data_IF_504649479885
#
_entry.id   IF_504649479885
#
_cell.length_a   1.000
_cell.length_b   1.000
_cell.length_c   1.000
_cell.angle_alpha   90.00
_cell.angle_beta   90.00
_cell.angle_gamma   90.00
#
_symmetry.space_group_name_H-M   'P 1'
#
loop_
_entity.id
_entity.type
_entity.pdbx_description
1 polymer ?
#
# COMPACT_ATOMS: atom_id res chain seq x y z
N UNK A 1 -15.53 16.98 -10.72
CA UNK A 1 -16.38 15.93 -9.71
C UNK A 1 -15.01 15.17 -8.95
N UNK A 2 -14.02 14.61 -9.71
CA UNK A 2 -13.15 13.63 -9.28
C UNK A 2 -11.93 14.08 -7.94
N UNK A 3 -11.94 14.95 -8.32
CA UNK A 3 -10.98 16.15 -7.51
C UNK A 3 -11.90 16.10 -6.08
N UNK A 4 -12.89 16.81 -6.38
CA UNK A 4 -14.00 17.36 -4.70
C UNK A 4 -14.29 15.54 -4.21
N UNK A 5 -14.75 14.74 -4.91
CA UNK A 5 -14.65 13.40 -4.48
C UNK A 5 -13.48 12.89 -3.69
N UNK A 6 -12.43 12.99 -4.19
CA UNK A 6 -11.35 12.62 -3.39
C UNK A 6 -10.96 13.51 -1.87
N UNK A 7 -10.75 14.85 -2.51
CA UNK A 7 -10.95 16.00 -1.02
C UNK A 7 -11.52 16.07 -0.36
N UNK A 8 -13.08 15.96 -0.62
CA UNK A 8 -13.57 15.04 0.74
C UNK A 8 -14.08 13.78 1.30
N UNK A 9 -13.50 12.86 0.44
CA UNK A 9 -13.07 11.59 0.93
C UNK A 9 -12.06 11.65 1.92
N UNK A 10 -10.59 12.37 1.85
CA UNK A 10 -9.77 12.64 2.60
C UNK A 10 -10.16 13.24 3.89
N UNK A 11 -11.04 14.42 4.00
CA UNK A 11 -11.48 14.99 5.21
C UNK A 11 -12.24 14.31 5.79
N UNK A 12 -12.81 13.51 5.24
CA UNK A 12 -13.74 12.55 5.93
C UNK A 12 -13.11 11.65 6.81
N UNK A 13 -12.13 10.99 6.07
CA UNK A 13 -11.52 10.08 6.71
C UNK A 13 -10.05 10.64 7.84
N UNK A 14 -10.26 11.91 7.63
CA UNK A 14 -9.26 12.53 8.70
C UNK A 14 -10.49 12.89 10.06
N UNK A 15 -11.80 13.00 9.79
CA UNK A 15 -13.14 13.35 10.75
C UNK A 15 -13.20 11.73 11.63
N UNK A 16 -13.31 10.78 10.46
CA UNK A 16 -13.69 9.46 11.30
C UNK A 16 -13.16 8.21 10.25
N UNK A 17 -11.88 7.64 11.20
CA UNK A 17 -11.73 6.44 10.46
C UNK A 17 -12.67 5.48 10.29
N UNK A 18 -12.73 4.95 9.06
CA UNK A 18 -13.73 3.73 9.24
C UNK A 18 -12.82 2.59 10.08
N UNK A 19 -14.11 1.95 11.00
CA UNK A 19 -13.73 1.03 12.08
C UNK A 19 -13.06 -0.21 10.73
N UNK A 20 -12.11 -1.21 11.31
CA UNK A 20 -11.62 -2.58 11.09
C UNK A 20 -12.97 -3.28 10.67
N UNK A 21 -14.06 -3.05 11.59
CA UNK A 21 -15.58 -4.10 11.62
C UNK A 21 -16.72 -3.95 11.02
N UNK A 22 -16.02 -3.19 9.99
CA UNK A 22 -17.05 -2.61 8.81
C UNK A 22 -18.04 -3.72 7.94
N UNK A 23 -19.38 -3.56 8.00
CA UNK A 23 -19.70 -4.72 7.28
C UNK A 23 -19.93 -5.29 5.95
N UNK A 24 -19.25 -4.22 5.57
CA UNK A 24 -19.57 -4.44 4.34
C UNK A 24 -17.68 -5.07 3.71
N UNK A 25 -16.59 -4.98 4.84
CA UNK A 25 -15.51 -5.87 4.84
C UNK A 25 -15.95 -7.05 5.62
N UNK A 26 -16.90 -7.59 6.33
CA UNK A 26 -16.91 -8.79 6.52
C UNK A 26 -17.91 -9.55 5.18
N UNK A 27 -19.04 -8.83 4.76
CA UNK A 27 -19.15 -8.92 3.60
C UNK A 27 -18.16 -10.06 2.34
N UNK A 28 -17.23 -9.02 2.43
CA UNK A 28 -16.30 -9.12 1.15
C UNK A 28 -15.27 -10.43 1.51
N UNK A 29 -14.75 -10.38 2.78
CA UNK A 29 -14.09 -11.39 3.64
C UNK A 29 -14.82 -12.79 3.55
N UNK A 30 -16.18 -12.92 3.98
CA UNK A 30 -17.25 -14.45 4.16
C UNK A 30 -16.91 -14.55 2.46
N UNK A 31 -17.78 -13.75 1.73
CA UNK A 31 -17.91 -14.04 0.27
C UNK A 31 -16.10 -14.93 -0.30
N UNK A 32 -14.99 -14.25 -0.32
CA UNK A 32 -13.95 -14.49 -0.17
C UNK A 32 -13.42 -16.24 0.55
N UNK A 33 -13.83 -16.15 1.67
CA UNK A 33 -13.97 -17.39 2.01
C UNK A 33 -14.42 -18.66 1.71
N UNK A 34 -15.70 -18.38 1.39
CA UNK A 34 -16.91 -19.60 0.88
C UNK A 34 -16.48 -19.54 -0.49
N UNK A 35 -15.56 -18.61 -1.33
CA UNK A 35 -15.23 -18.98 -2.87
C UNK A 35 -13.72 -19.61 -2.61
N UNK A 36 -13.10 -19.83 -2.11
CA UNK A 36 -11.89 -20.47 -1.63
C UNK A 36 -11.74 -21.80 -1.42
N UNK A 37 -13.07 -21.72 -0.48
CA UNK A 37 -13.31 -23.09 0.09
C UNK A 37 -14.10 -23.95 -0.62
N UNK A 38 -15.20 -23.27 -1.46
CA UNK A 38 -15.96 -24.06 -2.18
C UNK A 38 -14.98 -24.64 -4.29
N UNK A 39 -14.09 -23.57 -4.03
CA UNK A 39 -13.70 -23.93 -5.97
C UNK A 39 -11.88 -24.24 -5.53
N UNK A 40 -11.45 -24.54 -4.19
CA UNK A 40 -9.85 -24.96 -3.92
C UNK A 40 -9.92 -26.93 -4.08
N UNK A 41 -9.97 -27.13 -5.76
CA UNK A 41 -9.70 -28.45 -5.71
C UNK A 41 -8.55 -28.69 -6.15
N UNK A 42 -7.07 -27.69 -5.74
CA UNK A 42 -6.04 -28.37 -5.90
C UNK A 42 -5.19 -27.71 -7.26
N UNK A 43 -5.84 -27.08 -8.53
CA UNK A 43 -5.51 -27.19 -9.77
C UNK A 43 -5.78 -25.41 -10.01
N UNK A 44 -4.52 -24.63 -10.38
CA UNK A 44 -4.21 -23.33 -10.93
C UNK A 44 -5.53 -22.71 -11.31
N UNK A 45 -6.21 -23.38 -12.24
CA UNK A 45 -7.10 -22.66 -13.09
C UNK A 45 -8.40 -22.43 -12.31
N UNK A 46 -8.14 -22.77 -11.41
CA UNK A 46 -9.91 -22.56 -10.30
C UNK A 46 -9.33 -21.34 -9.45
N UNK A 47 -8.12 -21.02 -9.53
CA UNK A 47 -7.95 -19.80 -8.81
C UNK A 47 -8.11 -18.59 -10.03
N UNK A 48 -7.90 -18.65 -11.07
CA UNK A 48 -8.52 -17.74 -11.75
C UNK A 48 -10.02 -17.66 -11.93
N UNK A 49 -10.77 -18.59 -11.81
CA UNK A 49 -12.18 -18.78 -11.74
C UNK A 49 -12.72 -17.68 -10.33
N UNK A 50 -12.56 -18.34 -9.46
CA UNK A 50 -12.14 -17.88 -8.16
C UNK A 50 -12.28 -16.40 -8.22
N UNK A 51 -11.44 -16.25 -8.89
CA UNK A 51 -10.88 -14.62 -8.43
C UNK A 51 -12.08 -13.28 -9.53
N UNK A 52 -11.99 -14.17 -10.35
CA UNK A 52 -12.92 -13.48 -11.34
C UNK A 52 -14.88 -13.08 -10.57
N UNK A 53 -14.98 -14.70 -10.12
CA UNK A 53 -16.21 -14.86 -8.78
C UNK A 53 -16.25 -13.90 -7.90
N UNK A 54 -15.03 -13.60 -7.82
CA UNK A 54 -15.27 -12.21 -6.28
C UNK A 54 -14.92 -11.13 -6.63
N UNK A 55 -14.17 -10.99 -8.03
CA UNK A 55 -13.93 -9.17 -8.15
C UNK A 55 -15.17 -8.94 -8.98
N UNK A 56 -15.24 -9.71 -9.80
CA UNK A 56 -16.19 -8.92 -11.16
C UNK A 56 -17.47 -8.41 -10.54
N UNK A 57 -18.51 -9.42 -9.95
CA UNK A 57 -19.83 -9.14 -9.17
C UNK A 57 -19.76 -7.51 -8.59
N UNK A 58 -18.73 -7.31 -7.96
CA UNK A 58 -18.29 -6.10 -7.19
C UNK A 58 -18.02 -4.89 -7.99
N UNK A 59 -16.84 -4.68 -9.05
CA UNK A 59 -16.70 -4.43 -9.73
C UNK A 59 -18.11 -3.74 -10.85
N UNK A 60 -18.32 -4.71 -11.04
CA UNK A 60 -19.53 -4.74 -11.92
C UNK A 60 -20.84 -3.45 -11.72
N UNK A 61 -21.25 -4.33 -10.31
CA UNK A 61 -22.19 -3.61 -9.08
C UNK A 61 -21.51 -2.35 -8.89
N UNK A 62 -20.62 -1.87 -8.53
CA UNK A 62 -19.88 -0.47 -7.83
C UNK A 62 -20.30 0.41 -9.70
N UNK A 63 -19.64 0.14 -10.75
CA UNK A 63 -19.97 0.60 -11.97
C UNK A 63 -21.25 1.22 -12.75
N UNK A 64 -22.29 -0.30 -12.32
CA UNK A 64 -23.16 0.48 -13.03
C UNK A 64 -24.64 0.82 -12.17
N UNK A 65 -24.13 0.78 -10.80
CA UNK A 65 -24.72 1.68 -9.48
C UNK A 65 -24.08 3.45 -9.62
N UNK A 66 -22.78 3.15 -10.20
CA UNK A 66 -22.75 4.91 -11.13
C UNK A 66 -22.85 5.12 -11.81
N UNK A 67 -22.90 4.16 -12.71
CA UNK A 67 -23.98 4.53 -14.20
C UNK A 67 -25.35 5.38 -13.95
N UNK A 68 -25.94 4.22 -13.46
CA UNK A 68 -27.66 4.85 -13.08
C UNK A 68 -27.58 6.20 -12.04
N UNK A 69 -26.89 6.22 -11.19
CA UNK A 69 -26.61 7.30 -10.37
C UNK A 69 -26.47 8.70 -11.12
N UNK A 70 -25.37 8.78 -12.09
CA UNK A 70 -25.01 9.29 -12.59
C UNK A 70 -26.50 10.01 -14.08
N UNK A 71 -27.33 9.35 -14.34
CA UNK A 71 -28.34 9.29 -15.15
C UNK A 71 -29.10 10.09 -14.03
N UNK A 72 -29.72 9.59 -13.29
CA UNK A 72 -30.82 10.24 -12.30
C UNK A 72 -29.85 11.62 -11.96
N UNK A 73 -29.30 12.09 -11.09
CA UNK A 73 -28.55 13.29 -10.66
C UNK A 73 -26.63 12.78 -10.73
N UNK A 74 -25.92 13.82 -11.33
CA UNK A 74 -24.98 14.50 -10.95
C UNK A 74 -24.26 14.42 -9.37
N UNK A 75 -24.63 15.23 -8.82
CA UNK A 75 -24.92 14.96 -7.34
C UNK A 75 -25.39 13.41 -6.59
N UNK A 76 -25.38 12.59 -7.23
CA UNK A 76 -25.87 11.16 -6.82
C UNK A 76 -24.58 10.47 -7.02
N UNK A 77 -24.24 10.89 -7.94
CA UNK A 77 -23.06 9.96 -9.21
C UNK A 77 -21.54 10.29 -7.55
N UNK A 78 -21.63 11.93 -7.42
CA UNK A 78 -20.39 12.35 -7.10
C UNK A 78 -20.54 11.97 -5.42
N UNK A 79 -22.18 11.62 -4.83
CA UNK A 79 -22.10 11.54 -3.02
C UNK A 79 -21.48 9.78 -2.88
N UNK A 80 -22.02 9.05 -4.60
CA UNK A 80 -21.27 7.77 -4.63
C UNK A 80 -19.63 7.34 -4.65
N UNK A 81 -19.25 8.48 -5.81
CA UNK A 81 -17.45 8.44 -5.42
C UNK A 81 -16.92 8.67 -4.12
N UNK A 82 -17.43 9.19 -3.55
CA UNK A 82 -16.96 9.89 -2.26
C UNK A 82 -17.35 8.91 -1.76
N UNK A 83 -18.39 8.36 -1.54
CA UNK A 83 -18.77 6.73 -0.49
C UNK A 83 -17.36 6.04 -0.95
N UNK A 84 -17.35 5.53 -1.89
CA UNK A 84 -16.39 4.39 -2.78
C UNK A 84 -15.13 4.28 -2.55
N UNK A 85 -14.69 5.67 -2.22
CA UNK A 85 -13.53 6.17 -2.54
C UNK A 85 -12.87 6.24 -0.82
N UNK A 86 -13.80 6.57 0.35
CA UNK A 86 -14.51 6.85 1.72
C UNK A 86 -14.12 4.98 2.26
N UNK A 87 -14.66 4.34 1.72
CA UNK A 87 -14.62 2.48 1.99
C UNK A 87 -13.40 2.42 1.24
N UNK A 88 -12.42 2.31 0.73
CA UNK A 88 -11.49 1.74 -0.33
C UNK A 88 -10.28 2.19 0.19
N UNK A 89 -10.32 3.57 0.69
CA UNK A 89 -9.18 4.11 1.48
C UNK A 89 -9.05 3.84 2.67
N UNK A 90 -7.95 3.24 3.05
CA UNK A 90 -7.74 3.24 4.55
C UNK A 90 -6.18 3.23 5.54
N UNK A 91 -6.43 4.95 4.85
CA UNK A 91 -5.24 5.65 5.79
C UNK A 91 -5.58 5.98 7.46
N UNK A 92 -6.58 6.35 7.78
CA UNK A 92 -6.17 5.84 9.50
C UNK A 92 -6.16 4.85 9.69
N UNK A 93 -6.28 3.36 9.43
CA UNK A 93 -6.26 2.45 10.34
C UNK A 93 -4.74 2.16 10.25
N UNK A 94 -4.09 2.67 9.39
CA UNK A 94 -2.70 2.23 9.50
C UNK A 94 -1.93 3.56 10.12
N UNK A 95 -2.43 4.36 10.09
CA UNK A 95 -1.39 5.77 10.73
C UNK A 95 -1.46 5.53 12.31
N UNK A 96 -2.45 5.09 12.79
CA UNK A 96 -2.90 4.76 14.40
C UNK A 96 -1.62 4.19 14.97
N UNK A 97 -1.21 2.97 14.52
CA UNK A 97 -0.36 1.77 15.25
C UNK A 97 1.13 2.24 14.89
N UNK A 98 1.04 3.67 13.70
CA UNK A 98 2.39 4.33 13.12
C UNK A 98 2.61 5.35 14.00
N UNK A 99 1.70 6.19 14.73
CA UNK A 99 1.84 6.70 15.64
C UNK A 99 1.97 6.50 17.35
N UNK A 100 1.46 5.24 17.43
CA UNK A 100 1.67 4.78 19.03
C UNK A 100 2.85 3.95 18.97
N UNK A 101 3.34 3.48 17.80
CA UNK A 101 5.04 2.92 17.74
C UNK A 101 6.10 4.23 17.86
N UNK A 102 5.95 5.17 17.26
CA UNK A 102 6.21 6.81 17.51
C UNK A 102 6.37 7.43 18.52
N UNK A 103 4.89 7.31 19.36
CA UNK A 103 4.53 7.77 20.76
C UNK A 103 5.64 6.72 21.61
N UNK A 104 5.12 5.72 21.90
CA UNK A 104 6.48 4.53 22.62
C UNK A 104 7.99 4.83 22.31
N UNK A 105 8.15 5.07 21.39
CA UNK A 105 9.48 4.76 21.04
C UNK A 105 10.16 6.43 21.89
N UNK A 106 9.23 7.23 21.65
CA UNK A 106 9.98 8.64 21.96
C UNK A 106 9.50 8.82 23.79
N UNK A 107 8.52 7.94 24.42
CA UNK A 107 8.52 7.81 25.96
C UNK A 107 9.62 6.34 26.21
N UNK A 108 10.63 6.03 25.28
CA UNK A 108 11.51 5.13 25.93
C UNK A 108 10.84 3.32 26.13
N UNK A 109 9.47 3.40 25.96
CA UNK A 109 8.74 2.59 26.32
C UNK A 109 8.79 1.53 24.98
N UNK A 110 9.92 0.93 24.81
CA UNK A 110 10.21 0.02 24.00
C UNK A 110 9.84 -1.52 24.15
N UNK A 111 9.33 -2.25 25.09
CA UNK A 111 8.61 -2.92 25.29
C UNK A 111 6.87 -3.13 24.63
N UNK A 112 6.24 -2.09 24.98
CA UNK A 112 5.05 -1.66 24.65
C UNK A 112 4.94 -0.96 22.72
N UNK A 113 6.16 -0.67 22.10
CA UNK A 113 6.33 -0.32 20.93
C UNK A 113 6.71 -1.75 20.31
N UNK A 114 7.52 -2.71 20.92
CA UNK A 114 7.56 -4.26 20.37
C UNK A 114 5.79 -5.07 20.39
N UNK A 115 5.56 -4.90 21.62
CA UNK A 115 3.66 -5.09 21.52
C UNK A 115 2.78 -4.62 20.28
N UNK A 116 2.56 -3.53 20.12
CA UNK A 116 2.13 -2.97 18.69
C UNK A 116 2.49 -3.34 17.33
N UNK A 117 3.84 -3.43 17.37
CA UNK A 117 4.48 -3.67 16.24
C UNK A 117 3.96 -5.37 15.86
N UNK A 118 4.08 -6.28 16.95
CA UNK A 118 3.39 -8.02 16.77
C UNK A 118 2.39 -7.60 16.47
N UNK A 119 1.22 -7.17 17.39
CA UNK A 119 -0.05 -6.72 16.99
C UNK A 119 -0.42 -6.32 15.42
N UNK A 120 0.34 -5.69 15.27
CA UNK A 120 0.31 -5.04 13.61
C UNK A 120 0.59 -5.47 12.30
N UNK A 121 2.31 -6.31 12.32
CA UNK A 121 2.37 -6.98 11.26
C UNK A 121 2.45 -8.51 11.86
N UNK A 122 1.87 -8.71 12.83
CA UNK A 122 2.71 -10.39 13.19
C UNK A 122 3.50 -11.34 12.83
N UNK A 123 4.55 -10.33 13.41
CA UNK A 123 6.20 -11.07 13.29
C UNK A 123 6.37 -10.85 14.86
N UNK A 124 7.30 -11.74 14.92
CA UNK A 124 7.91 -12.37 16.42
C UNK A 124 9.09 -10.92 16.57
N UNK A 125 8.87 -10.66 17.65
CA UNK A 125 9.50 -9.07 18.10
C UNK A 125 9.89 -9.12 19.66
N UNK A 126 9.90 -10.64 20.35
CA UNK A 126 10.91 -10.77 21.21
C UNK A 126 12.35 -10.32 21.18
N UNK A 127 12.51 -9.77 21.76
CA UNK A 127 14.65 -8.60 22.33
C UNK A 127 14.66 -7.98 20.58
N UNK A 128 13.75 -7.65 19.91
CA UNK A 128 14.16 -7.06 18.94
C UNK A 128 14.85 -5.17 19.21
N UNK A 129 16.07 -5.04 18.39
CA UNK A 129 16.46 -3.74 19.08
C UNK A 129 15.99 -2.79 18.62
N UNK A 130 15.72 -1.41 18.59
CA UNK A 130 14.79 0.11 18.66
C UNK A 130 15.39 0.26 17.05
N UNK A 131 16.28 0.36 16.27
CA UNK A 131 16.34 0.45 14.71
C UNK A 131 15.71 -0.51 14.02
N UNK A 132 15.60 -1.65 14.43
CA UNK A 132 14.83 -2.78 14.11
C UNK A 132 13.19 -2.54 13.72
N UNK A 133 13.26 -2.34 15.28
CA UNK A 133 11.46 -1.84 15.32
C UNK A 133 11.30 -1.33 14.40
N UNK A 134 12.08 0.30 14.60
CA UNK A 134 11.78 1.41 13.44
C UNK A 134 11.71 0.92 11.76
N UNK A 135 12.79 0.50 11.46
CA UNK A 135 12.72 -0.04 10.41
C UNK A 135 11.66 -1.07 9.56
N UNK A 136 11.03 -1.83 10.26
CA UNK A 136 10.09 -2.62 10.26
C UNK A 136 8.42 -1.78 9.77
N UNK A 137 8.58 -0.58 10.79
CA UNK A 137 7.60 -0.11 10.61
C UNK A 137 7.65 1.32 9.45
N UNK A 138 8.82 1.40 9.12
CA UNK A 138 8.88 1.82 8.18
C UNK A 138 8.83 1.19 6.81
N UNK A 139 9.12 -0.16 6.55
CA UNK A 139 8.79 -0.62 5.60
C UNK A 139 7.28 -1.27 5.44
N UNK A 140 7.01 -1.41 6.75
CA UNK A 140 5.30 -1.75 6.87
C UNK A 140 4.85 -0.47 6.22
N UNK A 141 4.60 1.01 6.64
CA UNK A 141 4.07 1.92 6.35
C UNK A 141 4.73 2.77 4.96
N UNK A 142 5.52 2.71 4.27
CA UNK A 142 5.78 2.94 3.25
C UNK A 142 4.90 1.70 2.25
N UNK A 143 4.79 0.66 2.46
CA UNK A 143 4.28 -0.14 1.38
C UNK A 143 2.59 0.02 2.05
N UNK A 144 2.19 0.08 3.32
CA UNK A 144 0.53 0.70 3.21
C UNK A 144 0.17 2.00 2.79
N UNK A 145 0.95 3.21 2.84
CA UNK A 145 0.57 4.06 2.09
C UNK A 145 0.43 4.20 0.61
N UNK A 146 1.39 3.40 -0.12
CA UNK A 146 1.28 3.17 -1.86
C UNK A 146 -0.59 2.41 -1.49
N UNK A 147 -0.65 1.10 -0.74
CA UNK A 147 -1.91 0.02 -1.06
C UNK A 147 -2.83 0.79 -0.26
N UNK A 148 -2.83 1.45 0.36
CA UNK A 148 -4.37 2.32 0.82
C UNK A 148 -4.50 3.72 0.77
N UNK A 149 -3.21 4.32 -0.43
CA UNK A 149 -4.04 5.96 -0.82
C UNK A 149 -3.55 5.62 -2.08
N UNK A 150 -2.33 5.68 -2.60
CA UNK A 150 -1.27 5.84 -4.02
C UNK A 150 -2.38 4.91 -5.10
N UNK A 151 -2.64 3.54 -4.83
CA UNK A 151 -2.72 2.61 -5.69
C UNK A 151 -4.39 2.76 -5.74
N UNK A 152 -5.10 2.63 -4.74
CA UNK A 152 -6.34 3.17 -4.88
C UNK A 152 -6.88 4.55 -5.70
N UNK A 153 -5.83 5.66 -5.15
CA UNK A 153 -5.77 7.22 -6.13
C UNK A 153 -5.81 6.57 -7.91
N UNK A 154 -4.71 6.05 -7.77
CA UNK A 154 -4.66 5.75 -9.39
C UNK A 154 -5.85 5.06 -9.62
N UNK A 155 -6.05 4.03 -9.51
CA UNK A 155 -7.74 3.17 -10.63
C UNK A 155 -8.80 4.15 -10.19
N UNK A 156 -8.66 4.67 -9.14
CA UNK A 156 -10.00 5.91 -9.35
C UNK A 156 -10.12 7.01 -10.30
N UNK A 157 -8.56 7.21 -10.62
CA UNK A 157 -8.55 8.72 -11.78
C UNK A 157 -9.06 7.38 -12.94
N UNK A 158 -8.70 6.67 -13.05
CA UNK A 158 -8.74 5.94 -14.43
C UNK A 158 -10.31 6.15 -15.21
N UNK A 159 -10.75 6.12 -16.15
CA UNK A 159 -12.14 6.02 -17.01
C UNK A 159 -12.99 5.09 -16.06
N UNK A 160 -12.51 3.82 -15.30
CA UNK A 160 -13.21 3.14 -14.23
C UNK A 160 -14.15 3.73 -13.55
N UNK A 161 -13.21 4.82 -12.96
CA UNK A 161 -13.81 5.73 -11.61
C UNK A 161 -13.84 5.05 -10.35
N UNK A 162 -14.55 4.67 -10.16
CA UNK A 162 -15.51 3.81 -8.51
C UNK A 162 -15.12 2.88 -8.61
N UNK A 163 -15.60 2.20 -9.81
CA UNK A 163 -15.06 0.53 -9.99
C UNK A 163 -14.07 0.44 -10.02
N UNK A 164 -12.89 0.84 -10.43
CA UNK A 164 -11.32 0.51 -10.23
C UNK A 164 -10.87 0.82 -9.03
N UNK A 165 -11.25 1.66 -8.02
CA UNK A 165 -10.65 1.48 -6.64
C UNK A 165 -11.13 0.49 -6.13
N UNK A 166 -12.15 -0.16 -6.08
CA UNK A 166 -12.42 -1.70 -5.74
C UNK A 166 -11.85 -2.73 -6.05
N UNK A 167 -11.45 -2.55 -7.85
CA UNK A 167 -10.74 -3.63 -8.47
C UNK A 167 -9.73 -3.83 -7.95
N UNK A 168 -9.01 -2.74 -7.35
CA UNK A 168 -7.51 -2.63 -6.63
C UNK A 168 -7.32 -2.81 -5.30
N UNK A 169 -8.86 -2.64 -4.35
CA UNK A 169 -8.79 -3.30 -3.06
C UNK A 169 -9.32 -4.81 -3.15
N UNK A 170 -10.04 -5.46 -3.89
CA UNK A 170 -10.14 -6.44 -3.86
C UNK A 170 -8.82 -7.52 -4.73
N UNK A 171 -8.63 -6.70 -5.83
CA UNK A 171 -7.13 -7.35 -5.96
C UNK A 171 -6.09 -7.66 -4.95
N UNK A 172 -5.70 -6.71 -4.23
CA UNK A 172 -4.79 -6.27 -3.02
C UNK A 172 -5.18 -7.30 -1.90
N UNK A 173 -6.65 -7.44 -1.48
CA UNK A 173 -7.14 -8.30 -0.29
C UNK A 173 -7.39 -9.36 -0.52
N UNK A 174 -7.53 -10.18 -2.14
CA UNK A 174 -7.49 -11.70 -2.42
C UNK A 174 -5.80 -12.30 -2.49
N UNK A 175 -4.68 -11.37 -2.93
CA UNK A 175 -3.58 -11.42 -3.15
C UNK A 175 -2.72 -11.65 -1.89
N UNK A 176 -3.28 -11.10 -0.90
CA UNK A 176 -2.76 -11.19 0.63
C UNK A 176 -3.56 -12.76 1.19
N UNK A 177 -4.95 -12.26 1.13
CA UNK A 177 -5.57 -13.75 1.98
C UNK A 177 -5.28 -14.78 1.09
N UNK A 178 -5.57 -14.93 0.30
CA UNK A 178 -5.53 -16.41 -0.90
C UNK A 178 -3.72 -16.97 -0.78
N UNK A 179 -3.01 -15.93 -0.80
CA UNK A 179 -1.17 -16.48 -0.78
C UNK A 179 -0.78 -16.79 0.98
N UNK A 180 -1.44 -16.34 2.40
CA UNK A 180 -1.36 -16.81 3.37
C UNK A 180 -1.49 -18.41 3.61
N UNK A 181 -0.43 -18.98 4.39
CA UNK A 181 -0.46 -20.50 4.55
C UNK A 181 -1.65 -20.63 5.14
N UNK A 182 -2.40 -21.56 4.34
CA UNK A 182 -3.59 -22.31 5.86
C UNK A 182 -3.79 -23.92 5.34
N UNK A 183 -4.12 -24.26 6.31
CA UNK A 183 -4.20 -26.04 6.43
C UNK A 183 -4.91 -26.61 5.43
N UNK A 184 -6.01 -25.59 4.87
CA UNK A 184 -6.97 -25.90 3.85
C UNK A 184 -6.73 -25.69 2.72
N UNK A 185 -5.69 -24.95 2.30
CA UNK A 185 -5.57 -24.31 0.87
C UNK A 185 -4.45 -24.79 0.11
N UNK A 186 -4.73 -25.01 -0.90
CA UNK A 186 -3.95 -25.38 -2.13
C UNK A 186 -2.65 -25.04 -2.08
N UNK A 187 -1.30 -25.09 -2.38
CA UNK A 187 -0.41 -23.91 -3.03
C UNK A 187 -0.42 -23.24 -3.92
N UNK A 188 -0.71 -23.86 -4.86
CA UNK A 188 -1.40 -23.32 -6.50
C UNK A 188 -2.36 -22.09 -6.20
N UNK A 189 -3.18 -22.43 -5.45
CA UNK A 189 -4.24 -21.44 -5.42
C UNK A 189 -4.67 -19.52 -5.71
N UNK A 190 -3.18 -19.29 -4.42
CA UNK A 190 -2.90 -17.73 -4.48
C UNK A 190 -2.28 -17.38 -5.39
N UNK A 191 -1.56 -18.32 -6.56
CA UNK A 191 -0.46 -18.04 -7.18
C UNK A 191 -1.32 -16.72 -8.34
N UNK A 192 -2.48 -17.35 -9.22
CA UNK A 192 -3.11 -16.29 -9.69
C UNK A 192 -3.39 -14.88 -9.00
N UNK A 193 -3.86 -14.62 -7.93
CA UNK A 193 -4.35 -13.71 -7.22
C UNK A 193 -2.92 -12.94 -6.94
N UNK A 194 -1.77 -13.20 -6.62
CA UNK A 194 -0.97 -12.19 -6.86
C UNK A 194 0.04 -12.07 -8.04
N UNK A 195 -0.53 -13.06 -9.16
CA UNK A 195 -0.13 -12.75 -10.47
C UNK A 195 -0.73 -11.58 -10.94
N UNK A 196 -2.23 -11.56 -10.87
CA UNK A 196 -3.13 -10.54 -11.36
C UNK A 196 -2.53 -9.06 -10.30
N UNK A 197 -2.42 -9.50 -8.87
CA UNK A 197 -2.13 -8.03 -8.01
C UNK A 197 -0.77 -7.36 -8.49
N UNK A 198 0.13 -8.02 -8.72
CA UNK A 198 1.37 -7.61 -9.44
C UNK A 198 1.08 -6.72 -10.93
N UNK A 199 0.84 -7.56 -11.57
CA UNK A 199 0.10 -6.39 -12.91
C UNK A 199 -0.73 -5.13 -12.71
N UNK A 200 -1.86 -5.32 -11.88
CA UNK A 200 -2.55 -3.88 -11.36
C UNK A 200 -1.79 -2.93 -10.78
N UNK A 201 -0.81 -3.68 -10.21
CA UNK A 201 -0.14 -2.75 -9.22
C UNK A 201 1.26 -2.05 -9.72
N UNK A 202 1.97 -2.71 -10.72
CA UNK A 202 2.93 -2.61 -11.81
C UNK A 202 2.86 -0.81 -12.18
N UNK A 203 2.23 -0.40 -12.92
CA UNK A 203 1.86 1.29 -13.35
C UNK A 203 2.07 2.18 -11.76
N UNK A 204 0.72 2.05 -10.55
CA UNK A 204 1.01 2.91 -9.40
C UNK A 204 2.12 2.48 -8.77
N UNK A 205 2.76 1.84 -8.38
CA UNK A 205 3.63 1.50 -7.76
C UNK A 205 5.10 2.66 -8.10
N UNK A 206 5.32 1.98 -9.36
CA UNK A 206 5.99 2.77 -10.26
C UNK A 206 6.22 4.48 -9.91
N UNK A 207 4.64 4.74 -9.95
CA UNK A 207 4.13 6.29 -10.24
C UNK A 207 4.71 6.46 -8.46
N UNK A 208 4.16 5.77 -7.79
CA UNK A 208 4.42 6.31 -6.07
C UNK A 208 5.92 6.34 -5.71
N UNK A 209 6.89 5.90 -6.86
CA UNK A 209 8.35 5.46 -6.64
C UNK A 209 8.46 6.73 -6.76
N UNK A 210 8.53 7.14 -7.60
CA UNK A 210 8.82 8.38 -8.68
C UNK A 210 8.25 9.78 -7.93
N UNK A 211 7.27 9.40 -6.83
CA UNK A 211 6.31 10.60 -6.02
C UNK A 211 7.11 10.61 -5.32
N UNK A 212 7.81 9.80 -4.29
CA UNK A 212 8.95 9.96 -3.34
C UNK A 212 9.75 10.72 -3.54
N UNK A 213 10.14 10.02 -5.05
CA UNK A 213 11.66 10.93 -4.83
C UNK A 213 11.19 12.25 -5.78
N UNK A 214 10.72 12.42 -6.11
CA UNK A 214 10.10 13.88 -6.10
C UNK A 214 10.23 15.07 -5.07
N UNK A 215 9.54 14.19 -4.33
CA UNK A 215 9.81 14.93 -2.55
C UNK A 215 10.00 14.83 -1.74
N UNK A 216 11.04 13.88 -1.84
CA UNK A 216 12.28 13.50 -1.01
C UNK A 216 13.46 13.51 -1.74
N UNK A 217 14.48 13.08 -0.83
CA UNK A 217 15.77 13.37 -1.68
C UNK A 217 15.76 12.45 -2.99
N UNK A 218 15.70 12.73 -4.00
CA UNK A 218 15.34 12.36 -5.45
C UNK A 218 16.20 11.79 -5.95
N UNK A 219 17.97 12.19 -5.88
CA UNK A 219 19.05 11.58 -6.00
C UNK A 219 19.16 9.88 -5.56
N UNK A 220 19.22 9.98 -4.43
CA UNK A 220 19.31 8.89 -3.25
C UNK A 220 18.45 8.15 -3.50
N UNK A 221 16.73 8.28 -3.74
CA UNK A 221 15.18 7.16 -4.40
C UNK A 221 16.19 7.05 -5.40
N UNK A 222 16.73 7.75 -6.61
CA UNK A 222 16.85 6.87 -8.05
C UNK A 222 17.84 5.84 -7.84
N UNK A 223 19.01 6.05 -7.28
CA UNK A 223 20.36 5.34 -7.22
C UNK A 223 19.88 3.88 -6.07
N UNK A 224 19.21 4.60 -4.89
CA UNK A 224 18.21 3.29 -4.42
C UNK A 224 17.66 2.16 -5.62
N UNK A 225 16.49 2.78 -5.96
CA UNK A 225 15.78 2.31 -7.25
C UNK A 225 16.44 1.53 -8.00
N UNK A 226 17.64 2.09 -8.54
CA UNK A 226 18.21 1.09 -9.64
C UNK A 226 19.50 -0.06 -8.66
N UNK A 227 19.64 -0.14 -7.89
CA UNK A 227 20.82 -0.91 -7.08
C UNK A 227 20.32 -2.44 -5.94
N UNK A 228 18.91 -1.01 -5.53
CA UNK A 228 18.54 -2.08 -4.31
C UNK A 228 17.23 -2.61 -4.67
N UNK A 229 16.65 -2.41 -5.76
CA UNK A 229 14.92 -2.64 -5.79
C UNK A 229 14.83 -4.35 -6.02
N UNK A 230 15.94 -4.90 -6.70
CA UNK A 230 16.15 -6.39 -6.89
C UNK A 230 16.05 -7.58 -5.64
N UNK A 231 16.69 -6.76 -5.08
CA UNK A 231 16.87 -7.27 -3.19
C UNK A 231 15.27 -8.02 -2.93
N UNK A 232 14.27 -7.55 -2.86
CA UNK A 232 13.08 -8.26 -2.53
C UNK A 232 12.45 -9.16 -3.52
N UNK A 233 11.63 -9.68 -2.73
CA UNK A 233 11.02 -11.22 -3.86
C UNK A 233 10.08 -10.61 -4.59
N UNK A 234 9.32 -9.16 -4.24
CA UNK A 234 8.55 -8.96 -5.14
C UNK A 234 8.91 -7.29 -5.83
N UNK A 235 8.86 -7.64 -7.06
CA UNK A 235 9.97 -6.12 -7.81
C UNK A 235 8.97 -5.18 -7.24
N UNK A 236 7.74 -5.21 -7.52
CA UNK A 236 7.25 -3.45 -7.33
C UNK A 236 6.90 -3.37 -5.87
N UNK A 237 7.00 -4.22 -4.95
CA UNK A 237 7.65 -3.98 -3.59
C UNK A 237 8.86 -3.07 -3.02
N UNK A 238 9.87 -3.83 -3.95
CA UNK A 238 11.33 -3.54 -4.33
C UNK A 238 11.74 -2.16 -4.71
N UNK A 239 10.77 -1.81 -5.18
CA UNK A 239 11.31 -0.18 -6.01
C UNK A 239 10.35 0.41 -4.97
N UNK A 240 9.68 -0.12 -4.54
CA UNK A 240 8.77 1.22 -3.43
C UNK A 240 9.68 1.37 -2.28
N UNK A 241 10.02 0.47 -1.93
CA UNK A 241 10.94 0.05 -1.19
C UNK A 241 12.91 1.03 -1.02
N UNK A 242 12.66 0.74 -2.04
CA UNK A 242 14.08 1.30 -2.93
C UNK A 242 14.24 2.56 -2.96
N UNK A 243 12.97 3.35 -3.42
CA UNK A 243 12.76 4.67 -3.61
C UNK A 243 12.46 5.12 -2.20
N UNK A 244 11.64 5.04 -1.20
CA UNK A 244 11.03 5.36 -0.06
C UNK A 244 12.49 5.23 0.88
N UNK A 245 13.21 4.14 1.07
CA UNK A 245 15.00 4.53 1.77
C UNK A 245 15.91 5.37 0.79
N UNK A 246 15.67 5.57 -0.37
CA UNK A 246 16.36 6.67 -0.82
C UNK A 246 15.80 7.96 -0.52
N UNK A 247 14.72 8.36 -0.51
CA UNK A 247 13.54 9.52 -0.27
C UNK A 247 13.62 9.90 1.28
N UNK A 248 13.55 8.95 2.17
CA UNK A 248 13.44 9.12 3.67
C UNK A 248 15.11 9.40 3.99
N UNK A 249 16.17 9.40 3.12
CA UNK A 249 17.24 8.31 3.48
C UNK A 249 17.85 7.52 4.88
N UNK A 250 17.14 6.39 4.88
CA UNK A 250 17.16 5.83 5.88
C UNK A 250 17.28 4.56 5.37
N UNK A 251 18.17 3.50 6.04
CA UNK A 251 18.34 2.27 5.67
C UNK A 251 17.11 1.09 5.74
N UNK A 252 16.66 1.02 4.58
CA UNK A 252 15.30 -0.16 4.90
C UNK A 252 16.23 -1.29 4.51
N UNK A 253 17.26 -1.12 3.06
CA UNK A 253 17.73 -2.49 2.37
C UNK A 253 18.91 -2.81 2.98
N UNK A 254 19.14 -3.82 3.04
CA UNK A 254 20.34 -5.06 3.92
C UNK A 254 20.47 -5.53 4.81
N UNK A 255 20.96 -6.39 5.23
CA UNK A 255 21.16 -7.02 6.57
C UNK A 255 22.05 -5.94 7.18
N UNK A 256 21.44 -5.74 9.08
CA UNK A 256 21.87 -4.92 10.09
C UNK A 256 23.59 -5.16 10.27
N UNK A 257 24.22 -6.50 10.03
CA UNK A 257 25.03 -6.45 10.44
C UNK A 257 26.11 -5.95 9.54
N UNK A 258 27.04 -5.32 10.02
CA UNK A 258 28.46 -4.94 9.56
C UNK A 258 29.11 -6.07 8.65
N UNK A 259 28.89 -5.71 7.30
CA UNK A 259 29.45 -6.19 5.97
C UNK A 259 31.38 -6.34 6.49
N UNK A 260 30.97 -7.68 6.77
CA UNK A 260 32.49 -8.22 7.02
C UNK A 260 33.59 -7.41 6.39
N UNK A 261 34.08 -7.40 6.77
CA UNK A 261 35.78 -6.29 6.25
C UNK A 261 36.24 -7.22 5.04
N UNK A 262 35.98 -8.59 4.94
CA UNK A 262 36.00 -9.03 3.85
C UNK A 262 35.28 -9.39 2.57
N UNK A 263 33.79 -9.43 3.18
CA UNK A 263 32.60 -9.15 2.05
C UNK A 263 32.84 -7.60 1.62
N UNK A 264 33.04 -6.41 2.08
CA UNK A 264 33.45 -5.25 1.98
C UNK A 264 34.76 -5.00 0.67
N UNK A 265 35.99 -5.39 1.08
CA UNK A 265 37.44 -5.99 0.18
C UNK A 265 36.46 -6.38 -1.40
N UNK A 266 35.98 -7.59 -1.14
CA UNK A 266 35.31 -8.69 -2.37
C UNK A 266 34.63 -7.83 -3.36
N UNK A 267 34.28 -6.53 -2.67
CA UNK A 267 32.69 -5.71 -3.60
C UNK A 267 33.49 -5.06 -4.75
N UNK A 268 35.18 -4.59 -4.71
CA UNK A 268 35.74 -3.79 -5.53
C UNK A 268 35.14 -2.59 -5.53
N UNK A 269 35.59 -1.64 -6.59
CA UNK A 269 35.25 -0.11 -6.94
C UNK A 269 33.47 -0.23 -7.31
N UNK A 270 32.91 -1.22 -7.15
CA UNK A 270 31.45 -1.59 -7.66
C UNK A 270 30.53 -1.49 -6.60
N UNK A 271 31.66 -1.15 -5.23
CA UNK A 271 30.62 -1.43 -3.42
C UNK A 271 29.27 -0.78 -4.22
N UNK A 272 28.15 -0.51 -3.74
CA UNK A 272 26.72 0.08 -4.07
C UNK A 272 27.47 0.54 -2.53
N UNK A 273 27.11 2.36 -2.92
CA UNK A 273 27.09 2.96 -1.58
C UNK A 273 25.84 2.65 -0.60
N UNK A 274 26.32 2.46 0.73
CA UNK A 274 24.78 2.27 1.52
C UNK A 274 24.11 3.40 1.58
N UNK A 275 22.54 3.56 1.04
CA UNK A 275 21.76 4.51 1.15
C UNK A 275 21.15 4.96 2.57
N UNK A 276 21.36 5.99 2.75
CA UNK A 276 21.30 6.73 4.37
C UNK A 276 21.68 6.08 5.55
N UNK A 277 21.08 6.44 6.69
CA UNK A 277 21.67 6.06 8.04
C UNK A 277 20.72 5.48 8.78
N UNK A 278 21.63 4.84 9.86
CA UNK A 278 20.49 3.88 10.61
C UNK A 278 19.05 3.86 10.95
N UNK A 279 18.41 3.36 11.37
CA UNK A 279 16.73 3.56 11.30
C UNK A 279 16.79 4.27 13.07
N UNK A 280 16.72 5.93 12.92
CA UNK A 280 16.25 5.92 14.17
C UNK A 280 14.91 6.47 14.49
N UNK A 281 14.45 6.78 15.70
CA UNK A 281 12.69 7.46 16.01
C UNK A 281 12.36 8.61 15.74
N UNK A 282 13.49 9.38 15.01
CA UNK A 282 13.01 10.74 14.03
C UNK A 282 12.99 10.55 12.47
N UNK A 283 13.45 9.12 12.09
CA UNK A 283 12.86 8.95 10.96
C UNK A 283 11.97 8.86 10.52
N UNK A 284 10.89 8.00 11.47
CA UNK A 284 9.58 7.92 11.53
C UNK A 284 8.77 9.34 11.26
N UNK A 285 9.11 10.31 11.84
CA UNK A 285 8.61 11.54 11.67
C UNK A 285 8.79 11.91 10.13
N UNK A 286 9.85 12.22 9.75
CA UNK A 286 10.21 12.49 7.99
C UNK A 286 9.84 11.61 7.90
N UNK A 287 9.17 9.95 7.82
CA UNK A 287 8.35 9.27 6.91
C UNK A 287 7.00 9.65 6.87
N UNK A 288 6.12 9.99 7.78
CA UNK A 288 4.86 11.08 8.06
C UNK A 288 5.17 12.07 6.75
N UNK A 289 6.05 13.08 7.20
CA UNK A 289 6.24 14.12 6.34
C UNK A 289 6.27 13.86 4.78
N UNK A 290 7.05 12.93 4.29
CA UNK A 290 7.24 12.27 3.06
C UNK A 290 5.63 11.76 2.40
N UNK A 291 5.23 11.00 3.57
CA UNK A 291 3.90 10.47 2.50
C UNK A 291 3.02 12.01 2.70
N UNK A 292 2.82 12.79 3.46
CA UNK A 292 1.82 13.79 2.99
C UNK A 292 2.07 14.85 2.07
N UNK A 293 3.41 15.18 2.19
CA UNK A 293 3.81 15.79 0.95
C UNK A 293 3.78 15.05 -0.60
N UNK A 294 3.53 13.72 -0.35
CA UNK A 294 3.02 13.02 -1.54
C UNK A 294 1.94 12.29 -2.39
N UNK A 295 0.97 12.58 -0.94
CA UNK A 295 -0.11 12.86 -1.08
C UNK A 295 -0.84 14.36 -1.84
N UNK A 296 -0.13 15.40 -0.90
CA UNK A 296 -0.55 17.15 -1.50
C UNK A 296 0.28 16.82 -3.37
N UNK A 297 1.35 16.36 -3.64
CA UNK A 297 2.11 16.20 -4.71
C UNK A 297 0.60 15.43 -5.79
N UNK A 298 0.21 14.56 -5.09
CA UNK A 298 -0.58 13.62 -6.39
C UNK A 298 -2.39 14.53 -6.31
N UNK A 299 -3.02 15.38 -4.98
CA UNK A 299 -3.82 16.26 -5.13
C UNK A 299 -3.72 17.37 -6.06
N UNK A 300 -2.65 18.04 -5.85
CA UNK A 300 -1.84 18.91 -7.40
C UNK A 300 -1.98 18.47 -8.47
N UNK A 301 -1.13 16.77 -8.77
CA UNK A 301 -1.78 16.78 -9.82
C UNK A 301 -3.24 16.33 -10.69
N UNK A 302 -4.23 15.93 -9.72
CA UNK A 302 -5.25 16.02 -9.97
C UNK A 302 -6.15 17.17 -9.78
N UNK A 303 -5.80 18.19 -9.19
CA UNK A 303 -5.64 19.38 -9.73
C UNK A 303 -5.62 20.29 -11.13
N UNK A 304 -4.43 19.80 -11.32
CA UNK A 304 -4.25 20.34 -12.63
C UNK A 304 -4.18 19.41 -13.46
N UNK A 305 -4.68 18.32 -13.89
CA UNK A 305 -5.76 17.49 -14.90
C UNK A 305 -7.19 18.07 -14.68
N UNK A 306 -7.51 17.89 -13.68
CA UNK A 306 -9.14 18.60 -13.50
C UNK A 306 -9.10 19.73 -14.24
N UNK A 307 -8.62 20.94 -14.07
CA UNK A 307 -7.97 21.98 -14.81
C UNK A 307 -8.27 22.06 -16.52
N UNK A 308 -7.00 20.85 -16.44
CA UNK A 308 -6.76 21.16 -17.87
C UNK A 308 -7.64 20.25 -18.74
N UNK A 309 -9.03 19.64 -18.33
CA UNK A 309 -9.74 18.97 -18.90
C UNK A 309 -11.32 20.35 -18.90
N UNK A 310 -11.29 21.52 -17.64
CA UNK A 310 -12.29 21.86 -18.17
C UNK A 310 -11.74 23.04 -18.69
N UNK A 311 -10.62 23.37 -19.31
CA UNK A 311 -10.17 24.31 -19.66
C UNK A 311 -9.95 24.16 -21.44
N UNK A 312 -9.67 22.64 -21.80
CA UNK A 312 -9.69 22.76 -22.91
C UNK A 312 -10.70 21.45 -23.98
#
# INVERSE_FOLDING_TARGET
MTFFSVLLALILEQVRALSTQNPIYNLIRSHAAHTSQTFDAGQPRHGVLAWLVVVLPFVLGVGVIYFLLMRVNIFLGFAWNVLIVYLTMGFRQFSHYFTDIHVALNNDKVNEARGILRQWIGIDTVDMPVDEIVRHTLLHAVIASHRHVFGVFFWFLMPIGPAGAVLYRLAEYLSRRWTEAAPDRSPGFGAFARKAFYVIDWVPARLTAIGFAIVGNFEDAIYAWRHYAKQWPNENEGILLAAGSGALGARLTGPLAEVSSIDALNQGDDAVLPVGSECTPRTLQAAVGLVWRAVLLWMLLLLLLTLAVWLG
#
